data_IF_449987203675
#
_entry.id   IF_449987203675
#
_cell.length_a   1.000
_cell.length_b   1.000
_cell.length_c   1.000
_cell.angle_alpha   90.00
_cell.angle_beta   90.00
_cell.angle_gamma   90.00
#
_symmetry.space_group_name_H-M   'P 1'
#
loop_
_entity.id
_entity.type
_entity.pdbx_description
1 polymer ?
#
# COMPACT_ATOMS: atom_id res chain seq x y z
N UNK A 1 -1.78 -10.93 -30.47
CA UNK A 1 -3.25 -11.08 -31.02
C UNK A 1 -3.11 -10.17 -32.46
N UNK A 2 -3.24 -10.70 -33.78
CA UNK A 2 -2.78 -10.05 -34.97
C UNK A 2 -4.87 -9.42 -35.45
N UNK A 3 -4.34 -7.83 -35.11
CA UNK A 3 -5.36 -6.98 -35.69
C UNK A 3 -5.69 -7.45 -37.45
N UNK A 4 -6.40 -7.06 -38.07
CA UNK A 4 -6.63 -7.67 -39.38
C UNK A 4 -7.57 -6.31 -39.53
N UNK A 5 -7.24 -5.37 -40.81
CA UNK A 5 -8.67 -4.65 -41.03
C UNK A 5 -9.58 -4.86 -41.33
N UNK A 6 -10.88 -4.81 -41.21
CA UNK A 6 -12.15 -4.80 -42.28
C UNK A 6 -11.80 -3.96 -43.15
N UNK A 7 -12.13 -5.06 -44.29
CA UNK A 7 -12.23 -4.83 -45.71
C UNK A 7 -13.67 -4.46 -46.17
N UNK A 8 -14.57 -4.28 -46.47
CA UNK A 8 -15.69 -3.64 -47.07
C UNK A 8 -15.45 -3.83 -48.63
N UNK A 9 -16.24 -4.89 -48.96
CA UNK A 9 -16.62 -4.72 -50.71
C UNK A 9 -17.47 -4.61 -50.80
N UNK A 10 -17.90 -3.68 -51.91
CA UNK A 10 -19.36 -4.21 -52.35
C UNK A 10 -19.28 -4.70 -53.49
N UNK A 11 -20.13 -5.60 -53.78
CA UNK A 11 -20.07 -6.18 -54.79
C UNK A 11 -21.03 -5.32 -56.13
N UNK A 12 -20.19 -5.35 -57.17
CA UNK A 12 -20.53 -4.82 -58.26
C UNK A 12 -21.19 -5.55 -59.88
N UNK A 13 -20.30 -7.06 -59.51
CA UNK A 13 -20.96 -8.07 -60.48
C UNK A 13 -20.43 -9.38 -60.34
N UNK A 14 -20.55 -10.48 -60.62
CA UNK A 14 -20.46 -11.83 -60.32
C UNK A 14 -19.27 -12.27 -60.94
N UNK A 15 -17.94 -11.67 -60.67
CA UNK A 15 -16.98 -11.49 -61.27
C UNK A 15 -15.74 -12.19 -59.66
N UNK A 16 -14.97 -12.97 -59.23
CA UNK A 16 -14.19 -13.46 -58.31
C UNK A 16 -13.21 -12.48 -57.76
N UNK A 17 -13.67 -11.78 -56.82
CA UNK A 17 -12.61 -10.98 -55.98
C UNK A 17 -11.51 -11.10 -55.40
N UNK A 18 -10.35 -11.23 -55.31
CA UNK A 18 -9.48 -11.01 -54.76
C UNK A 18 -8.75 -10.59 -53.80
N UNK A 19 -9.19 -10.73 -52.69
CA UNK A 19 -9.00 -9.93 -51.41
C UNK A 19 -7.57 -10.24 -51.14
N UNK A 20 -6.72 -9.29 -50.90
CA UNK A 20 -5.50 -9.38 -50.10
C UNK A 20 -5.47 -8.45 -48.53
N UNK A 21 -5.45 -9.46 -47.74
CA UNK A 21 -5.09 -8.92 -46.29
C UNK A 21 -3.89 -8.31 -46.34
N UNK A 22 -3.99 -6.79 -45.73
CA UNK A 22 -2.51 -6.41 -45.37
C UNK A 22 -2.57 -6.33 -43.87
N UNK A 23 -1.05 -6.95 -43.72
CA UNK A 23 -1.13 -7.03 -42.00
C UNK A 23 -0.87 -5.61 -41.15
N UNK A 24 -1.54 -5.55 -40.32
CA UNK A 24 -1.68 -4.30 -39.60
C UNK A 24 -0.55 -3.93 -38.65
N UNK A 25 0.82 -3.31 -39.56
CA UNK A 25 1.70 -2.93 -38.61
C UNK A 25 1.95 -1.58 -37.86
N UNK A 26 0.35 -1.16 -37.17
CA UNK A 26 0.70 -0.52 -36.45
C UNK A 26 1.45 -1.24 -35.11
N UNK A 27 2.36 -1.17 -34.93
CA UNK A 27 2.96 -1.34 -34.08
C UNK A 27 2.86 0.26 -32.86
N UNK A 28 1.63 -0.63 -32.01
CA UNK A 28 1.42 0.29 -30.53
C UNK A 28 2.70 0.40 -29.78
N UNK A 29 3.80 1.88 -30.04
CA UNK A 29 5.03 2.26 -29.94
C UNK A 29 4.06 1.83 -28.53
N UNK A 30 4.17 1.20 -27.18
CA UNK A 30 3.98 1.31 -26.09
C UNK A 30 5.23 2.51 -25.83
N UNK A 31 4.97 3.34 -25.06
CA UNK A 31 5.41 4.87 -24.73
C UNK A 31 5.31 4.67 -22.96
N UNK A 32 6.42 5.02 -22.56
CA UNK A 32 6.43 4.65 -21.22
C UNK A 32 6.90 6.52 -20.79
N UNK A 33 6.77 6.63 -19.92
CA UNK A 33 6.93 7.94 -18.52
C UNK A 33 8.47 7.37 -18.07
N UNK A 34 9.51 8.28 -18.53
CA UNK A 34 11.50 7.78 -17.89
C UNK A 34 11.48 9.11 -17.14
N UNK A 35 12.90 9.20 -16.95
CA UNK A 35 12.88 10.29 -15.77
C UNK A 35 12.73 11.60 -16.06
N UNK A 36 12.15 12.63 -15.10
CA UNK A 36 12.15 14.01 -15.33
C UNK A 36 10.58 14.12 -16.47
N UNK A 37 9.90 13.24 -16.01
CA UNK A 37 8.27 13.03 -16.87
C UNK A 37 8.54 12.79 -18.40
N UNK A 38 9.42 12.64 -19.23
CA UNK A 38 9.83 12.42 -20.81
C UNK A 38 8.88 11.15 -20.99
N UNK A 39 8.15 11.44 -21.89
CA UNK A 39 7.60 10.55 -23.06
C UNK A 39 8.58 10.06 -24.00
N UNK A 40 9.12 8.71 -23.78
CA UNK A 40 9.84 7.62 -24.84
C UNK A 40 9.31 6.21 -24.93
N UNK A 41 9.48 6.12 -26.45
CA UNK A 41 8.96 4.49 -26.67
C UNK A 41 10.16 3.53 -25.78
N UNK A 42 9.35 2.34 -25.48
CA UNK A 42 9.69 1.57 -24.86
C UNK A 42 10.95 0.88 -25.20
N UNK A 43 11.17 1.13 -26.86
CA UNK A 43 12.16 0.36 -27.46
C UNK A 43 13.65 1.45 -27.59
N UNK A 44 13.19 2.44 -27.45
CA UNK A 44 14.10 3.58 -27.12
C UNK A 44 14.89 3.70 -26.44
N UNK A 45 14.81 2.64 -25.26
CA UNK A 45 15.00 2.58 -23.80
C UNK A 45 16.35 1.69 -23.86
N UNK A 46 17.45 2.49 -23.36
CA UNK A 46 18.85 1.47 -22.91
C UNK A 46 18.97 0.53 -22.01
N UNK A 47 17.37 0.50 -21.35
CA UNK A 47 17.43 -0.27 -20.00
C UNK A 47 15.93 -0.59 -20.05
N UNK A 48 15.26 -1.43 -18.81
CA UNK A 48 14.15 -2.36 -18.76
C UNK A 48 13.36 -1.04 -17.72
N UNK A 49 12.77 -1.04 -18.10
CA UNK A 49 11.54 -0.12 -17.08
C UNK A 49 10.04 -1.60 -17.51
N UNK A 50 9.81 -1.21 -16.58
CA UNK A 50 7.91 -2.11 -16.25
C UNK A 50 7.26 -1.06 -16.03
N UNK A 51 6.11 -1.13 -16.38
CA UNK A 51 4.70 -0.18 -16.81
C UNK A 51 4.11 -0.66 -15.82
N UNK A 52 2.81 -0.89 -14.66
CA UNK A 52 1.68 -0.88 -14.34
C UNK A 52 0.67 0.02 -14.86
N UNK A 53 -0.18 0.46 -15.33
CA UNK A 53 -1.46 1.41 -15.58
C UNK A 53 -2.29 1.48 -14.17
N UNK A 54 -2.73 2.71 -14.39
CA UNK A 54 -3.42 3.09 -13.27
C UNK A 54 -5.24 1.92 -12.88
N UNK A 55 -5.36 1.99 -14.43
CA UNK A 55 -6.39 0.73 -14.09
C UNK A 55 -6.24 -0.39 -13.47
N UNK A 56 -4.84 -1.07 -13.51
CA UNK A 56 -5.02 -2.54 -13.03
C UNK A 56 -4.66 -2.06 -11.39
N UNK A 57 -3.83 -1.06 -10.74
CA UNK A 57 -4.22 -0.69 -9.56
C UNK A 57 -5.37 -0.37 -9.48
N UNK A 58 -6.48 0.17 -9.73
CA UNK A 58 -7.40 0.39 -9.25
C UNK A 58 -8.42 -1.26 -8.95
N UNK A 59 -8.30 -1.63 -9.73
CA UNK A 59 -9.37 -3.16 -9.82
C UNK A 59 -9.29 -3.83 -8.39
N UNK A 60 -8.09 -4.33 -7.56
CA UNK A 60 -8.20 -4.34 -5.85
C UNK A 60 -7.72 -3.38 -5.24
N UNK A 61 -8.31 -2.32 -4.68
CA UNK A 61 -7.64 -1.06 -3.89
C UNK A 61 -7.18 -1.46 -2.71
N UNK A 62 -6.06 -1.30 -1.63
CA UNK A 62 -5.57 -1.30 -0.65
C UNK A 62 -5.71 0.15 0.23
N UNK A 63 -5.57 0.31 1.43
CA UNK A 63 -5.02 1.50 2.35
C UNK A 63 -3.76 2.07 2.04
N UNK A 64 -2.97 1.20 1.68
CA UNK A 64 -1.73 1.62 0.73
C UNK A 64 -1.35 0.96 -0.45
N UNK A 65 -1.54 1.67 -1.63
CA UNK A 65 -2.04 1.00 -2.86
C UNK A 65 -0.79 -0.03 -3.68
N UNK A 66 0.74 0.52 -2.84
CA UNK A 66 1.27 -0.49 -3.38
C UNK A 66 1.52 -1.56 -3.31
N UNK A 67 0.66 -2.15 -2.06
CA UNK A 67 0.16 -3.39 -1.63
C UNK A 67 -0.27 -4.11 -2.96
N UNK A 68 -1.03 -3.03 -3.74
CA UNK A 68 -1.61 -3.87 -5.11
C UNK A 68 -1.12 -3.85 -6.36
N UNK A 69 0.02 -3.62 -6.03
CA UNK A 69 1.17 -3.72 -6.88
C UNK A 69 2.05 -5.54 -6.83
N UNK A 70 2.26 -5.66 -5.44
CA UNK A 70 2.76 -7.48 -5.21
C UNK A 70 2.16 -8.38 -6.01
N UNK A 71 3.21 -9.19 -6.91
CA UNK A 71 3.05 -9.61 -8.17
C UNK A 71 2.78 -9.98 -9.39
N UNK A 72 2.41 -8.41 -9.36
CA UNK A 72 2.40 -7.87 -10.73
C UNK A 72 3.95 -7.25 -11.74
N UNK A 73 4.92 -7.06 -11.03
CA UNK A 73 5.92 -6.54 -11.49
C UNK A 73 7.34 -7.55 -11.18
N UNK A 74 7.73 -8.38 -12.21
CA UNK A 74 9.06 -8.95 -12.26
C UNK A 74 10.51 -8.58 -11.49
N UNK A 75 10.93 -9.11 -10.24
CA UNK A 75 12.03 -8.49 -9.59
C UNK A 75 11.70 -7.99 -9.31
N UNK A 76 9.78 -7.16 -8.23
CA UNK A 76 9.95 -6.65 -7.55
C UNK A 76 9.09 -7.21 -5.81
N UNK A 77 10.00 -7.26 -4.97
CA UNK A 77 9.37 -7.52 -3.72
C UNK A 77 8.61 -6.44 -2.82
N UNK A 78 7.28 -6.72 -2.40
CA UNK A 78 6.83 -5.71 -2.12
C UNK A 78 6.05 -6.75 -0.92
N UNK A 79 6.36 -5.94 0.78
CA UNK A 79 6.17 -6.50 1.48
C UNK A 79 5.11 -5.31 2.55
N UNK A 80 4.21 -5.42 2.60
CA UNK A 80 3.11 -4.39 3.55
C UNK A 80 3.70 -4.78 5.02
N UNK A 81 3.60 -3.29 5.60
CA UNK A 81 4.18 -3.47 6.95
C UNK A 81 3.27 -3.85 7.91
N UNK A 82 3.34 -4.90 8.72
CA UNK A 82 2.94 -4.92 9.92
C UNK A 82 1.75 -4.73 11.19
N UNK A 83 2.61 -2.94 10.71
CA UNK A 83 1.73 -1.76 11.67
C UNK A 83 -0.01 -1.60 11.89
N UNK A 84 -0.38 -2.30 10.67
CA UNK A 84 -2.14 -2.53 10.55
C UNK A 84 -2.23 -1.58 9.25
N UNK A 85 -3.60 -1.10 9.25
CA UNK A 85 -3.89 0.07 8.44
C UNK A 85 -3.24 0.98 8.16
N UNK A 86 -2.69 1.34 6.81
CA UNK A 86 -2.19 2.09 6.44
C UNK A 86 -0.64 2.25 6.71
N UNK A 87 -0.21 1.02 6.94
CA UNK A 87 1.22 0.80 7.29
C UNK A 87 1.40 1.05 6.05
N UNK A 88 3.59 1.20 6.41
CA UNK A 88 4.06 1.53 5.45
C UNK A 88 4.39 0.32 4.70
N UNK A 89 4.74 0.95 3.32
CA UNK A 89 5.17 -0.78 2.41
C UNK A 89 6.79 -0.67 2.56
N UNK A 90 7.44 -1.95 2.40
CA UNK A 90 8.53 -1.70 1.64
C UNK A 90 8.57 -2.39 0.23
N UNK A 91 9.41 -1.76 -0.82
CA UNK A 91 9.53 -2.16 -1.60
C UNK A 91 11.06 -2.53 -1.90
N UNK A 92 11.45 -3.46 -2.37
CA UNK A 92 12.84 -3.99 -2.95
C UNK A 92 12.60 -4.64 -4.05
N UNK A 93 13.91 -4.06 -4.98
CA UNK A 93 13.94 -4.55 -6.15
C UNK A 93 15.03 -5.50 -6.48
N UNK A 94 15.51 -6.48 -7.19
CA UNK A 94 16.41 -7.18 -7.13
C UNK A 94 17.41 -7.86 -5.88
N UNK A 95 16.31 -7.81 -4.87
CA UNK A 95 16.67 -8.28 -3.76
C UNK A 95 17.11 -7.39 -2.72
N UNK A 96 17.55 -7.93 -1.13
CA UNK A 96 18.29 -7.03 -0.47
C UNK A 96 19.54 -6.85 -0.87
N UNK A 97 20.23 -5.45 -0.62
CA UNK A 97 21.47 -5.31 -0.98
C UNK A 97 22.58 -4.76 0.38
N UNK A 98 21.52 -4.28 1.19
CA UNK A 98 22.38 -3.92 2.22
C UNK A 98 22.23 -5.21 3.33
N UNK A 99 23.10 -5.28 4.30
CA UNK A 99 22.07 -5.81 5.68
C UNK A 99 21.89 -4.38 6.70
N UNK A 100 22.43 -3.46 6.66
CA UNK A 100 22.29 -2.15 7.71
C UNK A 100 22.14 -1.14 7.26
N UNK A 101 21.78 -0.72 5.50
CA UNK A 101 21.31 0.47 5.41
C UNK A 101 19.80 -0.13 4.95
N UNK A 102 18.98 0.99 4.61
CA UNK A 102 17.88 0.88 4.07
C UNK A 102 17.60 0.37 2.25
N UNK A 103 16.68 -0.64 2.00
CA UNK A 103 17.07 -1.05 0.91
C UNK A 103 15.50 -0.91 -0.05
N UNK A 104 14.76 0.25 0.97
CA UNK A 104 13.51 0.80 -0.22
C UNK A 104 14.21 1.10 -1.43
N UNK A 105 13.35 1.13 -2.60
CA UNK A 105 13.15 2.02 -3.68
C UNK A 105 12.82 3.52 -3.10
N UNK A 106 13.57 4.48 -4.32
CA UNK A 106 13.22 5.81 -4.07
C UNK A 106 11.73 6.14 -4.69
N UNK A 107 11.32 7.36 -4.57
CA UNK A 107 9.24 7.06 -5.18
C UNK A 107 9.83 8.44 -6.06
N UNK A 108 9.22 8.76 -6.75
CA UNK A 108 9.36 9.83 -7.55
C UNK A 108 8.03 10.25 -8.46
N UNK A 109 7.17 11.00 -8.20
CA UNK A 109 5.99 11.66 -8.24
C UNK A 109 6.08 12.90 -9.85
N UNK A 110 5.55 12.44 -10.69
CA UNK A 110 5.44 13.38 -11.44
C UNK A 110 6.80 14.25 -11.55
N UNK A 111 7.81 13.25 -11.78
CA UNK A 111 9.22 13.75 -12.09
C UNK A 111 10.05 14.04 -11.01
N UNK A 112 9.18 14.47 -9.78
CA UNK A 112 9.71 15.19 -7.88
C UNK A 112 10.39 13.76 -7.25
N UNK A 113 11.59 13.71 -6.61
CA UNK A 113 12.08 12.63 -5.94
C UNK A 113 11.47 12.71 -4.43
N UNK A 114 11.01 12.02 -3.97
CA UNK A 114 10.12 12.32 -2.27
C UNK A 114 10.79 10.69 -1.35
N UNK A 115 11.67 11.94 -0.64
CA UNK A 115 12.31 10.34 0.52
C UNK A 115 11.41 10.59 1.10
N UNK A 116 10.83 9.11 1.65
CA UNK A 116 10.35 8.19 2.37
C UNK A 116 10.96 8.09 3.80
N UNK A 117 10.64 9.09 4.88
CA UNK A 117 10.79 9.40 5.87
C UNK A 117 10.36 8.33 6.89
N UNK A 118 9.23 8.22 6.30
CA UNK A 118 8.48 7.13 6.96
C UNK A 118 9.56 5.66 7.23
N UNK A 119 9.79 5.30 8.53
CA UNK A 119 10.29 4.47 9.03
C UNK A 119 9.69 3.19 8.87
N UNK A 120 9.64 2.33 7.84
CA UNK A 120 8.98 1.22 8.08
C UNK A 120 9.39 0.20 9.21
N UNK A 121 8.80 0.12 10.27
CA UNK A 121 8.60 0.01 11.91
C UNK A 121 10.56 -0.21 11.70
N UNK A 122 10.94 0.11 12.68
CA UNK A 122 12.96 0.45 12.99
C UNK A 122 13.58 -1.44 13.40
N UNK A 123 14.55 -1.51 12.41
CA UNK A 123 15.20 -2.37 12.29
C UNK A 123 15.45 -3.31 13.92
N UNK A 124 15.11 -2.54 15.07
CA UNK A 124 15.19 -2.54 16.14
C UNK A 124 14.52 -3.49 16.74
N UNK A 125 15.75 -4.68 17.50
CA UNK A 125 14.93 -6.09 18.15
C UNK A 125 13.82 -5.42 19.53
N UNK A 126 13.88 -3.89 19.58
CA UNK A 126 13.43 -3.17 20.71
C UNK A 126 11.71 -2.30 20.07
N UNK A 127 11.48 -2.86 18.90
CA UNK A 127 10.28 -2.22 18.14
C UNK A 127 10.24 -0.51 18.23
N UNK A 128 10.20 -0.26 17.22
CA UNK A 128 9.62 1.37 16.79
C UNK A 128 8.29 1.39 16.39
N UNK A 129 7.69 2.22 16.28
CA UNK A 129 6.12 3.24 15.95
C UNK A 129 6.38 2.42 14.64
N UNK A 130 5.71 1.93 13.91
CA UNK A 130 5.41 1.88 12.26
C UNK A 130 4.93 3.06 11.89
N UNK A 131 5.69 3.80 11.10
CA UNK A 131 4.77 5.13 10.18
C UNK A 131 4.31 4.96 9.00
N UNK A 132 3.61 5.79 8.32
CA UNK A 132 3.41 5.72 7.24
C UNK A 132 3.99 6.07 6.16
N UNK A 133 3.69 5.47 5.04
CA UNK A 133 4.45 5.62 3.48
C UNK A 133 3.92 6.91 2.63
N UNK A 134 4.83 8.37 2.81
CA UNK A 134 4.38 9.66 2.34
C UNK A 134 3.86 9.05 0.54
N UNK A 135 4.03 7.78 0.48
CA UNK A 135 3.54 7.58 -1.23
C UNK A 135 1.92 6.55 -0.71
N UNK A 136 2.02 6.41 0.15
CA UNK A 136 0.44 5.72 0.62
C UNK A 136 -0.42 7.16 0.68
N UNK A 137 -0.18 8.20 0.51
CA UNK A 137 -0.92 9.36 0.81
C UNK A 137 -1.57 9.44 -0.53
N UNK A 138 -1.03 9.29 -1.48
CA UNK A 138 -1.57 9.56 -2.81
C UNK A 138 -2.78 8.55 -3.23
N UNK A 139 -4.09 9.01 -4.00
CA UNK A 139 -5.13 8.24 -4.13
C UNK A 139 -4.90 7.35 -5.34
N UNK A 140 -5.03 6.07 -4.78
CA UNK A 140 -5.07 5.39 -6.64
C UNK A 140 -5.24 5.80 -7.90
N UNK A 141 -6.63 6.15 -7.51
CA UNK A 141 -7.99 6.74 -8.67
C UNK A 141 -6.77 7.75 -9.47
N UNK A 142 -6.03 8.79 -8.99
CA UNK A 142 -5.28 9.45 -8.89
C UNK A 142 -3.86 8.81 -10.28
N UNK A 143 -4.02 8.28 -9.96
CA UNK A 143 -2.47 7.33 -10.76
C UNK A 143 -2.43 7.11 -12.50
N UNK A 144 -2.13 7.62 -12.92
CA UNK A 144 -2.20 6.96 -14.67
C UNK A 144 -1.47 6.16 -15.35
N UNK A 145 -0.13 6.19 -14.41
CA UNK A 145 1.02 4.78 -14.56
C UNK A 145 1.82 4.53 -13.55
N UNK A 146 1.94 3.62 -13.19
CA UNK A 146 3.51 3.33 -12.50
C UNK A 146 4.45 2.77 -13.51
N UNK A 147 5.83 3.42 -13.02
CA UNK A 147 7.11 2.73 -14.20
C UNK A 147 8.13 2.49 -13.15
N UNK A 148 8.50 1.55 -12.95
CA UNK A 148 9.54 0.93 -12.07
C UNK A 148 10.89 0.35 -12.62
N UNK A 149 11.90 1.45 -12.29
CA UNK A 149 13.28 1.38 -12.96
C UNK A 149 14.02 0.46 -11.78
N UNK A 150 15.13 -0.51 -12.60
CA UNK A 150 16.01 -1.38 -11.65
C UNK A 150 17.42 -0.86 -11.64
N UNK A 151 18.23 -1.12 -10.94
CA UNK A 151 19.86 -1.31 -11.05
C UNK A 151 20.46 0.52 -11.55
N UNK A 152 21.58 -0.03 -11.79
CA UNK A 152 22.62 1.37 -12.28
C UNK A 152 21.65 2.56 -12.85
N UNK A 153 20.66 2.53 -14.06
CA UNK A 153 20.11 2.97 -14.87
C UNK A 153 19.26 4.30 -13.97
N UNK A 154 18.67 3.82 -12.99
CA UNK A 154 17.88 4.39 -11.74
C UNK A 154 18.98 5.61 -11.24
N UNK A 155 20.13 4.50 -11.04
CA UNK A 155 21.16 5.78 -9.99
C UNK A 155 22.00 6.56 -11.06
N UNK A 156 21.87 6.82 -12.26
CA UNK A 156 22.00 7.29 -12.94
C UNK A 156 21.34 9.24 -13.52
N UNK A 157 20.07 8.72 -13.09
CA UNK A 157 19.23 9.54 -13.42
C UNK A 157 18.56 10.32 -12.34
N UNK A 158 18.69 9.97 -10.73
CA UNK A 158 18.34 10.08 -9.62
C UNK A 158 19.73 10.25 -8.59
N UNK A 159 20.62 9.99 -9.21
CA UNK A 159 21.76 9.50 -7.90
C UNK A 159 21.86 8.26 -7.15
N UNK A 160 22.59 8.61 -5.80
CA UNK A 160 22.94 7.65 -4.99
C UNK A 160 21.19 7.27 -4.14
N UNK A 161 20.63 8.20 -4.48
CA UNK A 161 19.41 7.33 -3.18
C UNK A 161 18.61 6.66 -4.27
N UNK A 162 18.79 6.84 -5.59
CA UNK A 162 18.06 5.83 -6.72
C UNK A 162 18.93 4.34 -6.33
N UNK A 163 19.53 4.19 -6.05
CA UNK A 163 21.26 3.00 -5.95
C UNK A 163 20.29 1.81 -5.72
N UNK A 164 19.08 1.62 -5.11
CA UNK A 164 18.05 0.43 -4.60
C UNK A 164 16.69 0.17 -5.76
N UNK A 165 16.88 1.23 -7.27
CA UNK A 165 16.14 1.38 -7.37
C UNK A 165 14.94 2.57 -7.47
N UNK A 166 14.02 3.01 -8.71
CA UNK A 166 13.44 3.93 -8.65
C UNK A 166 11.56 3.82 -9.30
N UNK A 167 10.50 3.79 -8.43
CA UNK A 167 9.33 3.68 -8.45
C UNK A 167 9.10 5.15 -8.96
N UNK A 168 8.26 5.09 -10.55
CA UNK A 168 8.12 6.62 -10.86
C UNK A 168 6.48 6.53 -11.20
N UNK A 169 6.24 7.72 -10.12
CA UNK A 169 4.46 7.66 -10.27
C UNK A 169 4.30 8.65 -11.53
N UNK A 170 3.34 8.73 -11.83
CA UNK A 170 2.69 9.78 -12.91
C UNK A 170 1.27 9.97 -12.88
N UNK A 171 0.71 10.90 -12.40
CA UNK A 171 -0.57 11.17 -12.03
C UNK A 171 -1.42 11.28 -13.44
N UNK A 172 -2.47 11.90 -12.73
CA UNK A 172 -3.71 11.70 -14.23
C UNK A 172 -3.77 13.43 -14.13
N UNK A 173 -3.58 13.31 -15.50
CA UNK A 173 -3.99 15.06 -16.41
C UNK A 173 -5.40 15.20 -16.68
N UNK A 174 -6.19 16.29 -16.90
CA UNK A 174 -7.25 16.68 -17.44
C UNK A 174 -7.03 16.04 -19.34
N UNK A 175 -8.39 15.40 -19.84
CA UNK A 175 -8.41 14.61 -20.52
C UNK A 175 -9.04 16.16 -21.85
N UNK A 176 -8.39 15.35 -23.45
CA UNK A 176 -8.83 16.50 -24.30
C UNK A 176 -9.71 16.51 -25.25
N UNK A 177 -10.96 17.13 -24.94
CA UNK A 177 -12.46 17.28 -25.74
C UNK A 177 -13.00 16.13 -25.70
N UNK A 178 -12.84 16.14 -23.84
CA UNK A 178 -13.48 14.75 -23.02
C UNK A 178 -13.76 15.46 -21.80
N UNK A 179 -15.27 15.62 -21.29
CA UNK A 179 -15.29 15.75 -20.34
C UNK A 179 -15.74 14.44 -19.42
N UNK A 180 -14.94 13.86 -18.41
CA UNK A 180 -15.71 12.52 -17.47
C UNK A 180 -15.59 13.02 -16.36
N UNK A 181 -16.58 12.36 -16.18
CA UNK A 181 -16.61 12.32 -14.15
C UNK A 181 -16.81 10.42 -14.20
N UNK A 182 -15.65 10.20 -13.17
CA UNK A 182 -15.44 9.14 -12.75
C UNK A 182 -15.95 8.80 -11.08
N UNK A 183 -16.63 8.03 -10.76
CA UNK A 183 -17.16 7.56 -9.37
C UNK A 183 -16.68 5.95 -8.94
N UNK A 184 -15.89 6.07 -7.66
CA UNK A 184 -15.24 4.68 -7.30
C UNK A 184 -15.79 4.40 -6.30
N UNK A 185 -15.69 3.46 -5.56
CA UNK A 185 -15.91 2.55 -4.35
C UNK A 185 -15.93 1.06 -4.28
N UNK A 186 -14.51 1.20 -3.50
CA UNK A 186 -13.71 -0.27 -3.32
C UNK A 186 -14.25 -0.47 -1.70
N UNK A 187 -14.46 -1.97 -1.42
CA UNK A 187 -15.27 -2.28 0.23
C UNK A 187 -14.84 -3.66 0.08
N UNK A 188 -13.30 -3.55 1.25
CA UNK A 188 -12.68 -4.83 1.43
C UNK A 188 -12.92 -5.43 2.70
N UNK A 189 -12.90 -6.45 3.29
CA UNK A 189 -13.20 -6.97 4.37
C UNK A 189 -11.87 -7.96 4.58
N UNK A 190 -11.56 -8.14 5.55
CA UNK A 190 -9.92 -8.70 5.71
C UNK A 190 -10.19 -9.90 7.45
N UNK A 191 -9.93 -10.41 7.59
CA UNK A 191 -9.56 -11.36 8.81
C UNK A 191 -8.12 -12.50 8.86
N UNK A 192 -7.93 -12.31 9.74
CA UNK A 192 -6.76 -13.72 10.14
C UNK A 192 -7.11 -14.81 9.98
N UNK A 193 -6.05 -15.31 8.96
CA UNK A 193 -6.65 -16.59 8.08
C UNK A 193 -5.55 -17.51 8.58
N UNK A 194 -4.44 -17.26 8.76
CA UNK A 194 -3.46 -18.28 9.18
C UNK A 194 -2.78 -18.15 10.54
N UNK A 195 -3.18 -18.88 11.74
CA UNK A 195 -2.45 -18.63 13.03
C UNK A 195 -1.61 -19.65 12.83
N UNK A 196 -0.03 -19.72 14.49
CA UNK A 196 0.72 -20.86 14.60
C UNK A 196 -0.36 -21.73 15.01
N UNK A 197 0.18 -23.21 14.27
CA UNK A 197 -0.31 -24.14 15.31
C UNK A 197 0.37 -23.92 16.25
N UNK A 198 -0.39 -24.42 17.79
CA UNK A 198 0.42 -24.63 19.11
C UNK A 198 -0.58 -25.88 19.79
N UNK A 199 0.49 -26.36 20.40
CA UNK A 199 -0.32 -27.25 21.71
C UNK A 199 -1.38 -26.99 22.65
N UNK A 200 -2.32 -27.39 22.20
CA UNK A 200 -3.63 -27.13 23.32
C UNK A 200 -4.30 -28.05 24.33
N UNK A 201 -3.72 -29.01 24.36
CA UNK A 201 -4.04 -30.20 25.31
C UNK A 201 -3.70 -30.23 26.71
N UNK A 202 -2.07 -29.51 26.87
CA UNK A 202 -1.99 -29.17 28.37
C UNK A 202 -1.93 -27.87 28.77
N UNK A 203 -2.04 -27.02 29.97
CA UNK A 203 -2.05 -26.02 30.47
C UNK A 203 -1.02 -25.51 30.74
N UNK A 204 -0.79 -24.62 31.60
CA UNK A 204 0.27 -24.11 32.20
C UNK A 204 0.79 -24.98 33.52
N UNK A 205 2.38 -25.11 33.20
CA UNK A 205 2.91 -25.60 34.76
C UNK A 205 3.10 -24.15 35.75
N UNK A 206 3.70 -23.14 35.65
CA UNK A 206 3.71 -21.91 35.98
C UNK A 206 4.20 -20.70 34.74
N UNK A 207 3.40 -19.83 35.51
CA UNK A 207 3.43 -18.49 34.64
C UNK A 207 3.01 -18.70 33.40
N UNK A 208 3.70 -18.56 31.90
CA UNK A 208 3.90 -19.04 30.73
C UNK A 208 4.35 -19.99 30.12
N UNK A 209 4.83 -20.83 31.33
CA UNK A 209 5.60 -22.45 30.80
C UNK A 209 4.24 -23.40 30.49
N UNK A 210 3.92 -23.67 29.47
CA UNK A 210 3.50 -24.93 29.01
C UNK A 210 3.51 -25.85 29.40
N UNK A 211 3.08 -27.54 29.28
CA UNK A 211 3.14 -28.47 29.93
C UNK A 211 2.53 -29.15 31.02
N UNK A 212 1.96 -28.13 31.77
CA UNK A 212 1.10 -28.75 33.18
C UNK A 212 0.01 -29.65 33.09
N UNK A 213 -0.79 -29.32 33.98
CA UNK A 213 -2.14 -30.38 33.29
C UNK A 213 -3.29 -30.64 32.33
N UNK A 214 -3.53 -31.32 32.47
CA UNK A 214 -4.24 -31.48 31.06
C UNK A 214 -5.43 -30.17 31.44
N UNK A 215 -5.54 -29.16 30.37
CA UNK A 215 -6.25 -28.36 30.23
C UNK A 215 -7.44 -29.02 29.98
N UNK A 216 -8.19 -28.29 30.37
CA UNK A 216 -10.07 -28.30 30.37
C UNK A 216 -10.17 -27.12 29.13
N UNK A 217 -10.04 -25.94 29.43
CA UNK A 217 -10.04 -25.06 28.71
C UNK A 217 -9.02 -24.68 27.52
N UNK A 218 -9.34 -24.41 26.34
CA UNK A 218 -8.56 -23.67 25.24
C UNK A 218 -8.46 -22.70 24.90
N UNK A 219 -7.68 -21.61 24.63
CA UNK A 219 -7.26 -20.18 24.07
C UNK A 219 -7.30 -20.53 22.49
N UNK A 220 -8.21 -20.11 21.77
CA UNK A 220 -7.73 -19.95 20.60
C UNK A 220 -7.16 -18.60 20.35
N UNK A 221 -5.68 -17.65 19.56
CA UNK A 221 -5.28 -16.84 19.37
C UNK A 221 -6.01 -15.99 18.84
N UNK A 222 -7.07 -16.51 17.48
CA UNK A 222 -8.02 -15.79 16.75
C UNK A 222 -8.71 -15.34 17.17
N UNK A 223 -9.12 -15.20 18.51
CA UNK A 223 -10.23 -14.58 19.28
C UNK A 223 -10.00 -13.38 20.20
N UNK A 224 -8.84 -12.65 19.26
CA UNK A 224 -8.08 -11.45 19.62
C UNK A 224 -8.31 -10.54 18.22
N UNK A 225 -8.14 -10.75 17.60
CA UNK A 225 -8.44 -9.95 16.08
C UNK A 225 -10.16 -10.25 15.77
N UNK A 226 -10.01 -8.82 14.86
CA UNK A 226 -11.40 -8.32 14.69
C UNK A 226 -11.42 -8.62 13.02
N UNK A 227 -12.51 -8.25 12.72
CA UNK A 227 -12.82 -7.95 11.25
C UNK A 227 -12.52 -6.89 10.60
N UNK A 228 -10.96 -6.86 10.00
CA UNK A 228 -10.63 -5.79 9.38
C UNK A 228 -12.01 -5.18 8.09
N UNK A 229 -12.16 -3.87 8.12
CA UNK A 229 -12.70 -3.05 6.76
C UNK A 229 -11.81 -2.34 6.02
N UNK A 230 -12.08 -1.97 5.02
CA UNK A 230 -11.25 -0.61 4.14
C UNK A 230 -12.17 -0.30 3.23
N UNK A 231 -12.75 0.95 3.90
CA UNK A 231 -13.75 1.49 2.27
C UNK A 231 -12.90 2.87 1.91
N UNK A 232 -12.48 2.60 0.51
CA UNK A 232 -12.48 3.94 -0.35
C UNK A 232 -13.61 4.51 -1.59
N UNK A 233 -13.89 5.60 -1.16
CA UNK A 233 -14.55 6.13 -2.25
C UNK A 233 -13.56 7.50 -3.00
N UNK A 234 -14.16 7.64 -4.27
CA UNK A 234 -13.33 8.37 -4.89
C UNK A 234 -14.39 9.30 -5.88
N UNK A 235 -14.62 10.29 -6.34
CA UNK A 235 -14.80 10.93 -7.34
C UNK A 235 -13.40 12.30 -8.01
N UNK A 236 -13.62 11.79 -9.29
CA UNK A 236 -12.50 12.84 -9.89
C UNK A 236 -13.12 12.73 -11.26
N UNK A 237 -13.47 14.78 -11.88
CA UNK A 237 -13.43 14.96 -13.17
C UNK A 237 -12.08 15.44 -13.81
N UNK A 238 -12.19 15.05 -15.36
CA UNK A 238 -11.59 15.37 -16.30
C UNK A 238 -11.80 16.11 -16.93
N UNK A 239 -11.20 17.19 -17.74
CA UNK A 239 -11.95 18.10 -18.76
C UNK A 239 -10.95 18.81 -19.39
N UNK A 240 -11.42 19.06 -20.32
CA UNK A 240 -10.41 19.95 -21.24
C UNK A 240 -10.77 20.51 -22.90
N UNK A 241 -9.50 21.08 -23.33
CA UNK A 241 -9.83 21.16 -24.60
C UNK A 241 -8.15 21.40 -25.16
N UNK A 242 -7.57 21.41 -26.14
CA UNK A 242 -6.32 21.42 -26.68
C UNK A 242 -5.25 22.67 -26.11
N UNK A 243 -5.60 23.70 -25.31
CA UNK A 243 -5.49 24.70 -25.10
C UNK A 243 -5.68 24.43 -23.41
N UNK A 244 -6.50 23.77 -22.15
CA UNK A 244 -6.42 23.72 -21.39
C UNK A 244 -7.00 22.76 -20.83
N UNK A 245 -6.49 21.84 -19.65
CA UNK A 245 -6.67 20.40 -19.42
C UNK A 245 -7.26 20.79 -17.91
N UNK A 246 -7.97 20.33 -17.25
CA UNK A 246 -8.16 20.66 -15.69
C UNK A 246 -8.77 19.14 -15.43
N UNK A 247 -7.93 18.70 -14.42
CA UNK A 247 -8.22 17.59 -13.19
C UNK A 247 -8.54 17.41 -12.31
N UNK A 248 -9.88 17.72 -11.11
CA UNK A 248 -9.88 17.81 -10.06
C UNK A 248 -10.28 16.19 -9.18
N UNK A 249 -9.89 15.93 -8.18
CA UNK A 249 -10.32 14.61 -7.76
C UNK A 249 -10.77 14.66 -5.78
N UNK A 250 -11.36 13.94 -5.96
CA UNK A 250 -11.53 14.16 -3.81
C UNK A 250 -11.77 12.52 -3.75
N UNK A 251 -10.81 12.30 -2.55
CA UNK A 251 -11.24 10.53 -2.08
C UNK A 251 -11.27 10.50 -0.46
N UNK A 252 -11.69 9.12 0.10
CA UNK A 252 -11.56 9.30 1.40
C UNK A 252 -11.61 7.87 1.26
N UNK A 253 -10.57 7.61 2.32
CA UNK A 253 -9.49 6.07 2.67
C UNK A 253 -10.53 5.97 4.03
N UNK A 254 -11.60 4.67 4.51
CA UNK A 254 -11.59 5.17 6.08
C UNK A 254 -11.33 3.06 6.13
N UNK A 255 -10.63 3.52 7.48
CA UNK A 255 -9.98 1.53 7.31
C UNK A 255 -10.05 1.49 8.71
N UNK A 256 -10.54 0.31 8.71
CA UNK A 256 -10.13 -0.28 10.78
C UNK A 256 -9.70 -1.96 10.14
N UNK A 257 -8.63 -1.78 11.20
CA UNK A 257 -7.69 -2.95 11.19
C UNK A 257 -7.71 -4.26 11.60
N UNK A 258 -7.53 -5.06 11.45
CA UNK A 258 -7.49 -6.75 12.20
C UNK A 258 -7.54 -7.02 13.87
N UNK A 259 -6.55 -5.43 13.91
CA UNK A 259 -6.34 -5.71 15.75
C UNK A 259 -7.14 -4.56 15.94
N UNK A 260 -7.69 -4.79 17.24
CA UNK A 260 -8.36 -4.47 18.30
C UNK A 260 -8.17 -2.89 17.90
N UNK A 261 -9.23 -1.74 18.06
CA UNK A 261 -8.79 -0.09 18.07
C UNK A 261 -7.88 0.38 16.95
N UNK A 262 -7.60 -0.85 16.30
CA UNK A 262 -6.66 0.11 14.74
C UNK A 262 -7.73 1.00 14.16
N UNK A 263 -7.03 1.78 13.74
CA UNK A 263 -7.75 2.69 12.20
C UNK A 263 -6.83 3.46 11.50
N UNK A 264 -7.06 4.00 10.26
CA UNK A 264 -6.52 4.84 9.48
C UNK A 264 -7.78 5.51 8.70
N UNK A 265 -7.56 6.56 8.59
CA UNK A 265 -8.72 7.44 8.08
C UNK A 265 -7.88 8.85 7.35
N UNK A 266 -8.24 9.16 5.97
CA UNK A 266 -7.59 9.85 5.04
C UNK A 266 -8.59 10.22 4.24
N UNK A 267 -8.30 11.57 3.70
CA UNK A 267 -9.24 12.61 2.86
C UNK A 267 -7.81 13.54 1.81
N UNK A 268 -8.23 12.64 0.78
CA UNK A 268 -7.16 13.39 -0.21
C UNK A 268 -8.36 14.78 -0.93
N UNK A 269 -7.36 15.62 -1.63
CA UNK A 269 -8.58 16.63 -2.56
C UNK A 269 -7.10 16.96 -3.49
N UNK A 270 -7.15 16.69 -4.92
CA UNK A 270 -6.05 17.04 -6.24
C UNK A 270 -6.83 18.30 -6.89
N UNK A 271 -6.13 19.16 -7.15
CA UNK A 271 -6.98 19.67 -8.44
C UNK A 271 -5.46 19.89 -9.29
N UNK A 272 -5.78 20.04 -10.56
CA UNK A 272 -4.35 20.20 -11.49
C UNK A 272 -4.60 20.73 -12.69
N UNK A 273 -4.10 21.57 -12.90
CA UNK A 273 -4.14 22.58 -14.61
C UNK A 273 -2.94 22.38 -15.33
N UNK A 274 -3.30 21.61 -16.56
CA UNK A 274 -2.24 22.20 -17.90
C UNK A 274 -2.79 23.04 -18.65
N UNK A 275 -2.18 24.23 -18.93
CA UNK A 275 -2.43 24.96 -19.96
C UNK A 275 -1.51 25.17 -21.28
N UNK A 276 -1.87 25.38 -22.00
CA UNK A 276 -0.64 25.39 -23.50
C UNK A 276 -0.88 27.06 -24.00
N UNK A 277 0.18 27.33 -24.14
CA UNK A 277 0.42 28.96 -24.68
C UNK A 277 1.21 29.30 -25.63
N UNK A 278 1.43 30.14 -26.46
CA UNK A 278 2.07 30.20 -27.49
C UNK A 278 2.31 28.92 -28.70
N UNK A 279 0.94 28.91 -29.02
CA UNK A 279 0.90 27.75 -30.07
C UNK A 279 1.82 26.45 -29.37
N UNK A 280 1.37 25.94 -28.33
CA UNK A 280 2.43 25.07 -27.93
C UNK A 280 4.17 25.39 -27.64
N UNK A 281 4.47 26.38 -27.56
CA UNK A 281 6.21 26.47 -27.05
C UNK A 281 6.18 27.39 -25.67
N UNK A 282 4.90 27.01 -24.94
CA UNK A 282 4.84 27.54 -23.44
C UNK A 282 3.71 26.25 -22.87
N UNK A 283 4.01 25.34 -22.03
CA UNK A 283 2.94 24.61 -20.84
C UNK A 283 3.32 25.12 -19.74
N UNK A 284 2.22 25.34 -19.11
CA UNK A 284 1.95 25.79 -17.82
C UNK A 284 1.53 24.24 -17.14
N UNK A 285 1.94 23.64 -16.47
CA UNK A 285 1.40 22.75 -15.70
C UNK A 285 1.39 22.37 -14.05
N UNK A 286 -0.17 22.94 -13.76
CA UNK A 286 0.21 23.50 -12.17
C UNK A 286 -0.69 22.51 -11.43
N UNK A 287 -0.27 21.67 -9.93
CA UNK A 287 -0.76 20.86 -9.29
C UNK A 287 -0.68 20.72 -7.75
N UNK A 288 -1.76 21.12 -7.12
CA UNK A 288 -2.02 21.15 -5.89
C UNK A 288 -2.84 19.92 -5.65
N UNK A 289 -2.36 19.58 -4.15
CA UNK A 289 -2.91 18.66 -3.41
C UNK A 289 -2.75 18.60 -2.02
N UNK A 290 -4.12 18.44 -1.04
CA UNK A 290 -4.51 18.38 0.27
C UNK A 290 -4.81 17.06 0.72
N UNK A 291 -4.29 16.63 1.67
CA UNK A 291 -4.13 15.52 2.35
C UNK A 291 -4.60 15.48 3.79
N UNK A 292 -5.22 14.96 4.26
CA UNK A 292 -5.69 15.30 5.88
C UNK A 292 -5.41 13.95 6.05
N UNK A 293 -4.50 13.11 6.99
CA UNK A 293 -4.77 11.47 7.67
C UNK A 293 -4.53 11.62 8.93
N UNK A 294 -5.44 10.35 9.38
CA UNK A 294 -5.17 10.57 11.00
C UNK A 294 -4.85 8.67 11.00
N UNK A 295 -4.16 8.82 12.09
CA UNK A 295 -3.73 7.03 12.54
C UNK A 295 -4.21 7.25 14.07
N UNK A 296 -4.80 5.93 14.21
CA UNK A 296 -4.69 5.33 15.40
C UNK A 296 -4.37 3.56 15.69
N UNK A 297 -3.97 3.48 16.76
CA UNK A 297 -3.38 2.55 17.74
C UNK A 297 -1.70 1.78 16.59
N UNK A 298 -1.39 2.19 15.55
CA UNK A 298 -0.62 1.97 14.60
C UNK A 298 0.53 0.92 15.57
N UNK A 299 0.36 -0.25 15.06
CA UNK A 299 1.11 -1.87 16.12
C UNK A 299 2.76 -0.71 15.65
N UNK A 300 2.89 -1.28 16.92
CA UNK A 300 4.74 -1.14 17.45
C UNK A 300 5.35 -2.56 16.86
N UNK A 301 6.40 -2.87 15.85
CA UNK A 301 6.92 -3.90 15.96
C UNK A 301 8.43 -4.13 16.47
N UNK A 302 8.51 -5.62 16.56
CA UNK A 302 9.75 -5.93 17.65
C UNK A 302 9.06 -6.72 18.97
N UNK A 303 9.35 -6.51 19.92
CA UNK A 303 9.59 -7.20 21.07
C UNK A 303 8.42 -5.90 22.07
N UNK A 304 9.13 -4.81 22.36
CA UNK A 304 8.14 -3.61 23.30
C UNK A 304 6.88 -2.90 22.13
N UNK A 305 5.84 -3.21 23.50
CA UNK A 305 4.37 -2.58 22.69
C UNK A 305 3.97 -3.16 21.34
N UNK A 306 4.50 -4.55 21.30
CA UNK A 306 3.68 -5.56 20.27
C UNK A 306 3.04 -6.38 21.30
N UNK A 307 1.75 -6.40 20.60
CA UNK A 307 0.59 -7.18 21.11
C UNK A 307 0.55 -8.67 20.87
N UNK A 308 1.27 -9.05 20.06
CA UNK A 308 1.56 -10.45 19.44
C UNK A 308 2.44 -11.17 20.02
N UNK A 309 3.64 -10.71 20.81
CA UNK A 309 4.09 -11.73 21.76
C UNK A 309 2.59 -12.14 22.96
N UNK A 310 2.43 -11.36 23.51
CA UNK A 310 1.86 -11.86 24.85
C UNK A 310 0.70 -12.52 24.12
N UNK A 311 -0.31 -11.89 23.06
CA UNK A 311 -1.14 -12.80 22.54
C UNK A 311 -0.65 -14.57 22.06
N UNK A 312 0.77 -14.58 21.71
CA UNK A 312 0.90 -16.29 21.00
C UNK A 312 1.26 -16.71 22.48
N UNK A 313 1.87 -15.88 23.27
CA UNK A 313 2.00 -16.27 24.51
C UNK A 313 1.68 -16.98 25.76
N UNK A 314 0.54 -16.63 25.35
CA UNK A 314 -0.74 -16.54 26.36
C UNK A 314 -1.23 -18.08 26.74
N UNK A 315 -1.30 -18.17 28.16
CA UNK A 315 -1.20 -19.76 29.02
C UNK A 315 -2.56 -20.61 28.40
N UNK A 316 -2.40 -21.22 27.59
CA UNK A 316 -3.33 -22.38 26.70
C UNK A 316 -4.24 -22.37 27.69
N UNK A 317 -3.87 -23.11 28.99
CA UNK A 317 -5.11 -23.61 29.59
C UNK A 317 -6.11 -22.38 30.37
N UNK A 318 -5.21 -21.48 30.74
CA UNK A 318 -6.03 -19.90 31.04
C UNK A 318 -7.12 -19.52 30.38
N UNK A 319 -7.66 -18.38 30.95
CA UNK A 319 -9.14 -17.89 30.60
C UNK A 319 -8.73 -16.42 29.84
N UNK A 320 -8.77 -16.70 28.69
CA UNK A 320 -8.30 -15.23 27.86
C UNK A 320 -9.40 -14.08 28.36
N UNK A 321 -10.61 -14.64 28.34
CA UNK A 321 -11.40 -13.36 28.98
C UNK A 321 -11.43 -12.71 30.16
N UNK A 322 -10.60 -13.16 30.91
CA UNK A 322 -10.28 -12.31 32.03
C UNK A 322 -9.24 -10.94 31.86
N UNK A 323 -8.25 -11.07 30.64
CA UNK A 323 -7.47 -10.21 30.22
C UNK A 323 -8.06 -9.16 29.36
N UNK A 324 -9.42 -9.50 28.67
CA UNK A 324 -10.38 -8.50 28.15
C UNK A 324 -10.58 -7.28 29.25
N UNK A 325 -10.40 -7.14 30.39
CA UNK A 325 -10.63 -6.45 31.65
C UNK A 325 -9.28 -6.10 31.76
N UNK A 326 -9.10 -5.28 31.04
CA UNK A 326 -7.23 -4.99 30.81
C UNK A 326 -6.84 -4.28 31.66
N UNK A 327 -7.79 -3.42 31.97
CA UNK A 327 -7.58 -2.49 33.53
C UNK A 327 -7.54 -2.88 34.53
N UNK A 328 -7.48 -2.64 35.67
CA UNK A 328 -8.26 -2.43 37.47
C UNK A 328 -7.67 -1.21 38.10
N UNK A 329 -8.47 -0.52 38.86
CA UNK A 329 -8.22 0.30 39.58
C UNK A 329 -7.42 -0.03 40.94
N UNK A 330 -6.14 0.97 41.27
CA UNK A 330 -5.64 0.34 42.05
C UNK A 330 -5.67 1.62 43.10
N UNK A 331 -6.05 0.80 44.66
CA UNK A 331 -6.41 1.50 45.27
C UNK A 331 -5.40 2.46 46.16
N UNK A 332 -4.07 1.81 46.04
CA UNK A 332 -2.74 1.97 46.39
C UNK A 332 -2.24 3.15 45.99
N UNK A 333 -2.55 3.40 44.77
CA UNK A 333 -1.73 4.50 44.09
C UNK A 333 -2.93 5.76 43.35
N UNK A 334 -3.86 5.31 43.30
CA UNK A 334 -4.87 5.91 42.95
C UNK A 334 -5.28 6.03 41.88
N UNK A 335 -4.97 5.05 40.23
CA UNK A 335 -4.98 4.68 39.18
C UNK A 335 -5.10 3.66 39.01
N UNK A 336 -6.13 3.88 37.37
CA UNK A 336 -6.26 2.19 36.79
C UNK A 336 -4.84 1.91 36.37
N UNK A 337 -4.50 0.95 36.46
CA UNK A 337 -3.33 0.01 36.17
C UNK A 337 -3.41 -1.23 35.36
N UNK A 338 -2.46 -1.42 34.23
CA UNK A 338 -2.79 -2.74 33.98
C UNK A 338 -2.99 -4.04 34.73
N UNK A 339 -3.95 -4.81 34.45
CA UNK A 339 -3.83 -6.60 34.61
C UNK A 339 -2.97 -7.03 33.78
N UNK A 340 -2.27 -7.77 34.01
CA UNK A 340 -1.67 -8.56 33.57
C UNK A 340 -0.48 -9.80 34.68
N UNK A 341 -1.57 -10.51 35.29
CA UNK A 341 -0.90 -11.50 35.89
C UNK A 341 0.40 -12.71 35.53
N UNK A 342 0.80 -12.54 34.30
CA UNK A 342 1.89 -13.69 34.06
C UNK A 342 2.78 -13.42 34.29
N UNK A 343 3.46 -12.32 34.52
CA UNK A 343 4.73 -11.41 34.20
C UNK A 343 5.40 -10.75 32.97
N UNK A 344 6.23 -10.71 32.89
CA UNK A 344 7.04 -10.65 31.53
C UNK A 344 8.00 -11.52 30.86
N UNK A 345 8.37 -12.44 30.99
CA UNK A 345 8.91 -13.47 30.45
C UNK A 345 10.32 -13.05 30.09
N UNK A 346 10.93 -11.92 30.98
CA UNK A 346 12.41 -11.36 30.23
C UNK A 346 11.93 -10.34 28.96
N UNK A 347 10.51 -10.90 28.24
CA UNK A 347 10.45 -10.17 27.19
C UNK A 347 9.25 -8.83 26.88
N UNK A 348 9.19 -8.53 27.73
CA UNK A 348 8.43 -7.03 28.05
C UNK A 348 7.19 -7.31 28.04
N UNK A 349 6.28 -8.76 28.19
CA UNK A 349 4.81 -9.25 27.91
C UNK A 349 4.33 -7.96 28.90
N UNK A 350 2.99 -7.40 27.97
CA UNK A 350 2.15 -6.86 28.60
C UNK A 350 0.52 -7.19 28.04
N UNK A 351 -0.26 -6.87 28.41
CA UNK A 351 -1.41 -7.34 28.30
C UNK A 351 -2.33 -6.44 26.97
N UNK A 352 -2.43 -7.32 26.13
CA UNK A 352 -2.25 -7.27 24.32
C UNK A 352 -3.86 -5.97 24.54
N UNK A 353 -5.04 -5.83 25.25
CA UNK A 353 -5.64 -5.45 24.87
C UNK A 353 -5.11 -4.08 25.50
N UNK A 354 -4.47 -3.80 26.60
CA UNK A 354 -3.64 -2.70 27.32
C UNK A 354 -3.12 -1.90 26.03
N UNK A 355 -1.87 -2.61 25.60
CA UNK A 355 -0.98 -2.33 24.72
C UNK A 355 -2.38 -1.13 23.68
N UNK A 356 -3.02 -2.08 23.03
CA UNK A 356 -3.96 -1.29 22.22
C UNK A 356 -5.05 -0.44 22.32
N UNK A 357 -5.33 -0.41 23.76
CA UNK A 357 -5.94 0.53 24.40
C UNK A 357 -5.34 2.02 25.06
N UNK A 358 -4.24 1.86 25.37
CA UNK A 358 -3.61 2.79 26.59
C UNK A 358 -2.15 2.94 25.58
N UNK A 359 -1.49 2.69 25.18
CA UNK A 359 -0.03 2.69 24.64
C UNK A 359 0.05 3.02 23.15
N UNK A 360 -0.67 2.18 22.33
CA UNK A 360 -0.44 2.64 21.16
C UNK A 360 -1.60 3.52 20.13
N UNK A 361 -1.30 4.27 20.60
CA UNK A 361 -2.28 5.83 20.08
C UNK A 361 -2.05 6.76 19.61
#
# INVERSE_FOLDING_TARGET
MKLIFSQTITLANAQPIKVTLGEDTQVLDEVVVTALGIKRATKALSYNVQEVKGDELTAVKDANFMNSLSGKVAGVQINSGATGAGGATRVVMRGMKSLTKDNNALYVIDGVPIFNTGKSGGEGLFGEMGGSDAVADLNPDDIASISMMTGPSAAALYGSAAANGVVLITTKKGQTEKTTITVSNSTTFSKAYIMPDMQNRYGTSSGLFSWGELANRRYNPSDFFETGSNVINSVALSTGNTKNQTYLSASTTNSGGILPNNSYNRYNFTARNTTHFLNDKLTLDIGAQYIVQNNKNMVSQGQYYNPLPSLYLFPRGDNFDEIRLYERYNTNYGYMEQYWPYGDASLSLQNPYWIQNRINR
#
